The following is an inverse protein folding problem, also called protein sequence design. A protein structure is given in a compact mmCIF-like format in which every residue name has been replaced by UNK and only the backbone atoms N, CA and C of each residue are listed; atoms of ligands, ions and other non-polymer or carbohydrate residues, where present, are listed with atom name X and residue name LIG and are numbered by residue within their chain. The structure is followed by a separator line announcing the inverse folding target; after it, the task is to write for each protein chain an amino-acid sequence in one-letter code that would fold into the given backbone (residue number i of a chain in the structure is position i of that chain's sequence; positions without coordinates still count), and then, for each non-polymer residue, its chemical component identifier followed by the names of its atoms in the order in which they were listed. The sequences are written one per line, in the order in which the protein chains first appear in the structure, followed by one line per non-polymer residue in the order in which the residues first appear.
data_IF_761067339039
#
_entry.id   IF_761067339039
#
_cell.length_a   1.000
_cell.length_b   1.000
_cell.length_c   1.000
_cell.angle_alpha   90.00
_cell.angle_beta   90.00
_cell.angle_gamma   90.00
#
_symmetry.space_group_name_H-M   'P 1'
#
loop_
_entity.id
_entity.type
_entity.pdbx_description
1 polymer ?
#
# COMPACT_ATOMS: atom_id res chain seq x y z
N UNK A 1 -6.45 14.20 9.13
CA UNK A 1 -5.94 12.91 9.36
C UNK A 1 -5.89 12.73 7.96
N UNK A 2 -4.78 11.73 7.54
CA UNK A 2 -4.54 11.11 6.41
C UNK A 2 -4.59 9.83 6.27
N UNK A 3 -5.75 9.41 4.97
CA UNK A 3 -6.14 7.63 4.58
C UNK A 3 -5.16 7.32 3.12
N UNK A 4 -4.03 6.42 3.48
CA UNK A 4 -3.85 5.93 2.39
C UNK A 4 -4.34 4.51 1.95
N UNK A 5 -4.60 4.93 1.05
CA UNK A 5 -6.00 4.02 0.21
C UNK A 5 -4.50 2.77 -0.79
N UNK A 6 -5.02 1.62 -0.15
CA UNK A 6 -3.36 0.80 -2.05
C UNK A 6 -4.17 -0.46 -1.92
N UNK A 7 -5.11 -0.41 -3.21
CA UNK A 7 -5.59 -1.08 -3.76
C UNK A 7 -4.86 -2.16 -4.79
N UNK A 8 -5.79 -2.94 -5.92
CA UNK A 8 -5.10 -4.00 -5.98
C UNK A 8 -4.49 -3.39 -7.78
N UNK A 9 -5.00 -2.09 -8.10
CA UNK A 9 -4.84 -1.22 -8.68
C UNK A 9 -4.13 0.17 -9.11
N UNK A 10 -4.86 0.88 -7.86
CA UNK A 10 -4.70 1.75 -7.26
C UNK A 10 -4.74 1.97 -6.02
N UNK A 11 -3.52 3.39 -6.11
CA UNK A 11 -3.55 4.16 -4.83
C UNK A 11 -3.82 5.44 -4.71
N UNK A 12 -4.66 5.84 -3.49
CA UNK A 12 -4.78 6.69 -3.49
C UNK A 12 -4.54 7.70 -1.65
N UNK A 13 -4.18 8.88 -1.89
CA UNK A 13 -3.86 9.38 -0.75
C UNK A 13 -4.74 10.37 0.03
N UNK A 14 -5.39 10.51 0.65
CA UNK A 14 -6.76 11.50 1.12
C UNK A 14 -6.14 12.37 2.44
N UNK A 15 -6.38 13.41 2.35
CA UNK A 15 -6.99 13.90 3.57
C UNK A 15 -8.21 14.18 3.99
N UNK A 16 -8.52 14.13 5.29
CA UNK A 16 -9.47 14.51 5.84
C UNK A 16 -9.91 15.27 7.39
N UNK A 17 -10.65 16.51 7.37
CA UNK A 17 -10.78 17.09 7.93
C UNK A 17 -12.74 17.04 8.63
N UNK A 18 -12.32 17.32 9.89
CA UNK A 18 -13.82 17.07 10.18
C UNK A 18 -14.67 15.94 9.58
N UNK A 19 -14.20 15.00 9.51
CA UNK A 19 -15.24 13.86 8.18
C UNK A 19 -15.22 14.32 6.84
N UNK A 20 -14.64 15.55 6.19
CA UNK A 20 -14.40 16.18 5.07
C UNK A 20 -13.43 15.74 4.26
N UNK A 21 -13.31 15.23 3.35
CA UNK A 21 -12.28 15.13 2.44
C UNK A 21 -11.69 16.38 1.67
N UNK A 22 -10.51 17.04 1.94
CA UNK A 22 -10.07 18.26 1.90
C UNK A 22 -9.02 18.23 0.79
N UNK A 23 -8.58 17.13 0.44
CA UNK A 23 -7.56 17.02 -0.80
C UNK A 23 -7.28 15.32 -1.08
N UNK A 24 -6.69 15.27 -2.07
CA UNK A 24 -6.46 13.74 -2.46
C UNK A 24 -5.68 14.01 -3.64
N UNK A 25 -4.40 13.00 -3.34
CA UNK A 25 -4.12 12.17 -5.17
C UNK A 25 -4.00 10.80 -5.55
N UNK A 26 -4.00 10.15 -6.60
CA UNK A 26 -4.40 9.05 -6.98
C UNK A 26 -3.39 8.70 -8.21
N UNK A 27 -3.26 7.37 -8.09
CA UNK A 27 -2.53 6.82 -8.99
C UNK A 27 -3.06 5.62 -9.56
N UNK A 28 -3.60 5.54 -10.22
CA UNK A 28 -4.31 4.81 -11.11
C UNK A 28 -4.18 4.12 -12.89
N UNK A 29 -2.73 4.56 -12.77
CA UNK A 29 -2.15 4.72 -14.61
C UNK A 29 -0.81 3.33 -14.07
N UNK A 30 -0.28 3.44 -13.33
CA UNK A 30 0.77 2.65 -13.04
C UNK A 30 0.79 2.00 -12.06
N UNK A 31 1.20 0.23 -12.34
CA UNK A 31 0.60 -0.98 -11.07
C UNK A 31 2.09 -0.61 -9.95
N UNK A 32 2.93 0.05 -10.15
CA UNK A 32 4.30 0.54 -8.96
C UNK A 32 3.60 0.88 -8.48
N UNK A 33 3.66 0.14 -6.65
CA UNK A 33 3.43 0.40 -5.23
C UNK A 33 1.44 0.49 -5.10
N UNK A 34 1.01 -0.70 -6.13
CA UNK A 34 -0.06 -1.23 -5.95
C UNK A 34 -0.25 -2.62 -5.59
N UNK A 35 -1.27 -3.41 -5.30
CA UNK A 35 -1.36 -4.54 -5.01
C UNK A 35 -0.80 -5.42 -6.39
N UNK A 36 -0.89 -5.05 -7.58
CA UNK A 36 -1.08 -6.03 -8.76
C UNK A 36 0.89 -5.98 -8.91
N UNK A 37 1.66 -4.70 -8.52
CA UNK A 37 2.79 -5.00 -8.21
C UNK A 37 3.27 -6.20 -7.57
N UNK A 38 2.56 -6.37 -6.23
CA UNK A 38 2.97 -7.37 -5.59
C UNK A 38 2.60 -8.67 -5.89
N UNK A 39 1.58 -9.22 -6.50
CA UNK A 39 1.13 -10.10 -7.78
C UNK A 39 2.48 -10.39 -8.23
N UNK A 40 2.87 -9.58 -9.23
CA UNK A 40 4.12 -9.61 -10.14
C UNK A 40 5.49 -10.14 -9.35
N UNK A 41 5.64 -9.77 -8.14
CA UNK A 41 7.31 -9.88 -7.42
C UNK A 41 6.58 -11.17 -6.68
N UNK A 42 5.56 -11.50 -6.16
CA UNK A 42 5.34 -12.78 -5.97
C UNK A 42 5.38 -13.99 -6.68
N UNK A 43 5.12 -13.81 -7.83
CA UNK A 43 4.77 -14.90 -8.84
C UNK A 43 6.56 -14.87 -8.81
N UNK A 44 7.40 -13.87 -9.48
CA UNK A 44 8.81 -14.21 -10.11
C UNK A 44 9.41 -14.63 -8.69
N UNK A 45 9.02 -14.47 -7.66
CA UNK A 45 9.76 -15.64 -6.34
C UNK A 45 8.71 -16.60 -6.45
N UNK A 46 8.15 -17.30 -6.85
CA UNK A 46 8.01 -18.33 -6.71
C UNK A 46 6.98 -18.52 -5.37
N UNK A 47 6.45 -16.73 -4.45
CA UNK A 47 5.99 -17.35 -3.42
C UNK A 47 4.36 -17.26 -3.19
N UNK A 48 3.67 -17.02 -2.17
CA UNK A 48 1.97 -16.50 -2.41
C UNK A 48 2.16 -15.49 -1.73
N UNK A 49 1.49 -14.14 -2.40
CA UNK A 49 1.39 -12.57 -1.87
C UNK A 49 1.10 -12.56 -0.39
N UNK A 50 0.03 -13.25 0.19
CA UNK A 50 -0.08 -13.14 1.31
C UNK A 50 1.08 -13.41 2.74
N UNK A 51 2.00 -14.53 2.03
CA UNK A 51 3.42 -14.18 2.57
C UNK A 51 4.35 -13.46 2.33
N UNK A 52 4.54 -12.63 1.34
CA UNK A 52 5.35 -11.53 1.05
C UNK A 52 5.74 -10.76 2.70
N UNK A 53 4.49 -10.38 3.55
CA UNK A 53 4.79 -9.51 4.13
C UNK A 53 5.87 -10.66 5.85
N UNK A 54 5.41 -11.87 5.82
CA UNK A 54 6.10 -12.65 6.93
C UNK A 54 7.39 -13.20 6.46
N UNK A 55 7.87 -13.03 5.35
CA UNK A 55 9.31 -13.61 4.50
C UNK A 55 10.10 -12.35 4.88
N UNK A 56 9.63 -11.13 4.80
CA UNK A 56 10.33 -9.89 4.36
C UNK A 56 10.54 -9.46 5.73
N UNK A 57 9.73 -9.92 6.57
CA UNK A 57 10.47 -9.48 7.97
C UNK A 57 11.62 -10.66 8.62
N UNK A 58 11.39 -11.69 7.87
CA UNK A 58 13.36 -11.83 7.74
C UNK A 58 14.10 -11.94 7.28
N UNK A 59 14.50 -9.97 6.85
CA UNK A 59 14.97 -9.77 6.12
C UNK A 59 16.29 -9.54 6.97
N UNK A 60 17.77 -9.69 6.70
CA UNK A 60 19.14 -9.41 7.14
C UNK A 60 19.70 -8.67 6.05
N UNK A 61 19.40 -8.47 5.22
CA UNK A 61 20.26 -7.27 4.18
C UNK A 61 19.34 -6.70 3.54
N UNK A 62 19.98 -4.84 3.15
CA UNK A 62 18.80 -4.01 2.45
C UNK A 62 19.24 -4.35 1.04
N UNK A 63 18.14 -4.52 0.04
CA UNK A 63 18.06 -4.75 -1.13
C UNK A 63 17.68 -3.89 -1.84
N UNK A 64 18.24 -2.91 -2.98
CA UNK A 64 17.58 -1.54 -3.11
C UNK A 64 16.77 -2.35 -4.46
N UNK A 65 15.28 -2.13 -4.54
CA UNK A 65 14.35 -2.33 -5.81
C UNK A 65 14.04 -1.62 -6.76
N UNK A 66 14.25 -0.89 -8.00
CA UNK A 66 13.67 0.22 -8.45
C UNK A 66 12.32 -0.02 -8.16
N UNK A 67 11.71 1.34 -7.88
CA UNK A 67 10.09 1.83 -8.06
C UNK A 67 9.80 2.27 -9.23
N UNK A 68 10.43 2.56 -10.00
CA UNK A 68 9.82 3.67 -11.11
C UNK A 68 9.55 2.61 -12.09
N UNK A 69 8.95 1.61 -12.44
CA UNK A 69 8.24 0.66 -13.43
C UNK A 69 8.71 -0.83 -13.12
N UNK A 70 7.40 -1.40 -12.96
CA UNK A 70 7.10 -2.66 -12.90
C UNK A 70 8.04 -4.01 -13.21
N UNK A 71 8.36 -3.41 -15.17
CA UNK A 71 9.21 -4.07 -15.40
C UNK A 71 10.45 -4.24 -15.35
N UNK A 72 10.85 -2.85 -14.94
CA UNK A 72 12.26 -2.45 -14.77
C UNK A 72 12.81 -3.71 -13.06
N UNK A 73 11.77 -3.31 -12.08
CA UNK A 73 11.81 -3.89 -11.04
C UNK A 73 11.62 -5.67 -11.12
N UNK A 74 10.95 -5.97 -11.77
CA UNK A 74 10.89 -7.34 -12.43
C UNK A 74 12.50 -8.17 -12.55
N UNK A 75 13.12 -7.31 -13.48
CA UNK A 75 14.36 -7.41 -14.21
C UNK A 75 15.17 -7.49 -12.87
N UNK A 76 15.36 -6.41 -12.39
CA UNK A 76 16.00 -6.62 -10.83
C UNK A 76 15.48 -7.31 -10.00
N UNK A 77 14.47 -8.26 -9.67
CA UNK A 77 14.35 -8.99 -8.96
C UNK A 77 15.05 -10.76 -9.66
N UNK A 78 14.98 -10.97 -10.68
CA UNK A 78 15.16 -11.92 -11.64
C UNK A 78 16.76 -11.60 -11.40
N UNK A 79 17.99 -10.28 -11.61
CA UNK A 79 18.84 -10.09 -11.15
C UNK A 79 19.35 -10.85 -10.19
N UNK A 80 18.68 -10.48 -9.50
CA UNK A 80 19.04 -10.57 -7.97
C UNK A 80 18.74 -12.48 -7.01
N UNK A 81 18.13 -12.74 -8.00
CA UNK A 81 17.88 -14.51 -7.50
C UNK A 81 18.76 -15.25 -8.49
N UNK A 82 19.38 -14.50 -9.27
CA UNK A 82 20.71 -15.33 -10.42
C UNK A 82 21.95 -15.09 -9.86
N UNK A 83 22.15 -14.00 -8.45
CA UNK A 83 22.98 -13.46 -7.84
C UNK A 83 23.02 -14.59 -6.63
N UNK A 84 21.37 -15.75 -6.21
CA UNK A 84 21.64 -16.33 -5.70
C UNK A 84 21.24 -15.25 -4.03
N UNK A 85 20.68 -13.95 -4.01
CA UNK A 85 20.26 -13.19 -3.03
C UNK A 85 19.17 -13.79 -2.16
N UNK A 86 19.20 -13.57 -0.78
CA UNK A 86 17.94 -14.54 -0.30
C UNK A 86 16.50 -13.95 -0.43
N UNK A 87 15.40 -14.58 -0.68
CA UNK A 87 14.54 -14.27 -1.37
C UNK A 87 14.24 -13.11 -0.26
N UNK A 88 13.90 -13.34 1.14
CA UNK A 88 13.81 -12.51 1.57
C UNK A 88 14.16 -11.04 1.85
N UNK A 89 15.67 -10.89 1.93
CA UNK A 89 15.93 -9.05 0.99
C UNK A 89 15.33 -8.70 0.34
N UNK A 90 15.23 -9.74 -0.77
CA UNK A 90 14.30 -9.50 -1.91
C UNK A 90 13.27 -8.33 -2.21
N UNK A 91 12.55 -9.32 -0.66
CA UNK A 91 11.18 -9.18 -0.72
C UNK A 91 11.16 -7.62 0.87
N UNK A 92 11.91 -7.99 1.54
CA UNK A 92 12.16 -6.34 1.91
C UNK A 92 12.19 -5.28 1.13
N UNK A 93 13.25 -5.12 0.47
CA UNK A 93 13.51 -4.18 -0.96
C UNK A 93 12.17 -4.24 -2.04
N UNK A 94 11.42 -4.71 -2.02
CA UNK A 94 10.32 -4.73 -2.74
C UNK A 94 9.12 -3.87 -1.56
N UNK A 95 9.28 -4.36 -0.49
CA UNK A 95 8.79 -3.02 0.54
C UNK A 95 8.73 -2.00 0.76
N UNK A 96 10.35 -1.90 1.02
CA UNK A 96 11.04 -0.50 0.54
C UNK A 96 10.30 -0.11 -0.49
N UNK A 97 10.68 -0.59 -1.79
CA UNK A 97 10.52 0.23 -3.06
C UNK A 97 8.60 0.73 -3.13
N UNK A 98 7.12 -0.42 -2.84
CA UNK A 98 6.49 0.25 -2.64
C UNK A 98 6.44 1.46 -1.77
N UNK A 99 6.84 1.25 -0.20
CA UNK A 99 6.48 2.31 0.59
C UNK A 99 7.36 3.72 -0.23
N UNK A 100 8.35 3.87 -0.58
CA UNK A 100 8.95 4.89 -0.98
C UNK A 100 7.98 5.79 -2.55
N UNK A 101 7.58 4.98 -3.04
CA UNK A 101 6.43 5.61 -4.18
C UNK A 101 5.30 5.89 -3.68
N UNK A 102 4.69 5.81 -2.62
CA UNK A 102 3.65 5.92 -1.80
C UNK A 102 3.62 7.04 -0.86
N UNK A 103 4.91 7.29 0.11
CA UNK A 103 5.35 7.99 0.63
C UNK A 103 5.53 9.06 -0.26
N UNK A 104 5.53 9.20 -1.58
CA UNK A 104 6.14 10.39 -2.45
C UNK A 104 4.84 10.93 -3.33
N UNK A 105 3.59 9.96 -2.78
CA UNK A 105 2.34 10.64 -3.17
C UNK A 105 1.70 11.35 -1.80
N UNK A 106 1.84 10.43 -0.48
CA UNK A 106 1.59 10.98 0.46
C UNK A 106 2.32 12.80 0.91
N UNK A 107 3.64 12.89 0.18
CA UNK A 107 4.33 13.83 0.44
C UNK A 107 3.91 15.41 -0.46
N UNK A 108 2.59 14.52 -1.27
CA UNK A 108 2.28 15.87 -2.46
C UNK A 108 1.15 16.21 -1.64
N UNK A 109 0.43 15.65 -0.92
CA UNK A 109 -1.06 15.83 -0.42
C UNK A 109 -0.49 16.70 0.96
N UNK A 110 0.67 16.35 1.66
CA UNK A 110 0.71 16.76 2.77
C UNK A 110 0.35 15.74 3.95
N UNK A 111 1.08 15.19 4.89
CA UNK A 111 1.07 14.20 5.97
C UNK A 111 0.25 14.62 7.23
N UNK A 112 -0.96 14.75 7.24
CA UNK A 112 -0.88 14.83 8.91
C UNK A 112 -0.88 13.37 9.65
N UNK A 113 -0.99 13.93 11.28
CA UNK A 113 -0.80 12.61 12.55
C UNK A 113 -2.62 12.39 12.43
N UNK A 114 -2.66 10.81 12.84
CA UNK A 114 -3.66 9.74 12.62
C UNK A 114 -3.47 9.53 10.93
N UNK A 115 -2.75 8.77 10.42
CA UNK A 115 -2.33 8.09 9.36
C UNK A 115 -2.97 6.84 9.67
N UNK A 116 -3.89 6.65 8.80
CA UNK A 116 -4.63 5.55 8.55
C UNK A 116 -4.51 4.61 7.47
N UNK A 117 -4.09 3.56 6.96
CA UNK A 117 -4.02 2.68 5.80
C UNK A 117 -5.35 1.58 5.46
N UNK A 118 -5.70 1.96 4.63
CA UNK A 118 -7.01 0.77 3.74
C UNK A 118 -6.38 0.10 2.59
N UNK A 119 -7.29 -0.42 1.82
CA UNK A 119 -6.87 -1.69 0.97
C UNK A 119 -6.45 -2.84 0.67
N UNK A 120 -6.40 -3.67 0.35
CA UNK A 120 -6.08 -5.32 0.24
C UNK A 120 -4.26 -4.87 0.49
N UNK A 121 -3.56 -4.42 0.64
CA UNK A 121 -2.23 -3.95 0.85
C UNK A 121 -1.94 -3.78 2.06
N UNK A 122 -3.09 -3.52 2.74
CA UNK A 122 -2.87 -2.81 3.90
C UNK A 122 -2.88 -4.29 4.85
N UNK A 123 -3.26 -5.30 4.37
CA UNK A 123 -3.26 -6.34 5.36
C UNK A 123 -1.41 -7.02 5.31
N UNK A 124 -0.58 -6.41 4.22
CA UNK A 124 0.86 -6.82 4.51
C UNK A 124 1.83 -5.81 5.20
N UNK A 125 1.89 -6.34 6.46
CA UNK A 125 2.95 -5.85 7.55
C UNK A 125 4.10 -5.11 7.12
N UNK A 126 4.68 -5.99 6.18
CA UNK A 126 6.08 -5.27 5.71
C UNK A 126 5.90 -3.95 4.78
N UNK A 127 5.36 -4.37 4.01
CA UNK A 127 4.36 -2.57 3.44
C UNK A 127 4.13 -1.43 4.86
N UNK A 128 3.44 -1.98 5.72
CA UNK A 128 2.75 -0.98 6.60
C UNK A 128 4.07 -0.25 7.40
N UNK A 129 5.08 -1.29 7.80
CA UNK A 129 5.90 -1.01 8.70
C UNK A 129 7.35 0.05 7.29
N UNK A 130 7.60 -0.33 6.52
CA UNK A 130 8.39 0.25 5.77
C UNK A 130 7.87 1.87 5.06
N UNK A 131 6.35 2.04 5.11
CA UNK A 131 5.73 2.99 4.69
C UNK A 131 5.92 4.25 6.26
N UNK A 132 5.55 3.38 7.36
CA UNK A 132 6.02 4.36 8.53
C UNK A 132 6.96 4.66 8.80
N UNK A 133 8.65 3.95 8.39
CA UNK A 133 9.67 4.19 8.27
C UNK A 133 9.88 5.32 7.64
N UNK A 134 9.53 5.12 6.34
CA UNK A 134 9.72 6.50 5.40
C UNK A 134 8.44 7.89 5.20
N UNK A 135 7.61 7.46 6.40
CA UNK A 135 6.42 8.57 6.44
C UNK A 135 7.33 9.64 7.79
N UNK A 136 7.73 8.04 8.48
CA UNK A 136 8.01 8.82 10.37
C UNK A 136 7.02 9.37 10.65
N UNK A 137 5.63 8.09 10.78
CA UNK A 137 4.20 8.67 11.98
C UNK A 137 3.63 6.94 11.80
N UNK A 138 3.14 6.89 12.87
CA UNK A 138 2.90 5.39 13.00
C UNK A 138 1.26 5.50 12.09
N UNK A 139 1.60 4.30 11.40
CA UNK A 139 -0.05 3.69 10.62
C UNK A 139 -0.80 2.82 11.21
N UNK A 140 -2.08 3.28 11.25
CA UNK A 140 -3.49 2.19 11.82
C UNK A 140 -3.91 2.04 10.47
N UNK A 141 -4.00 0.61 11.05
CA UNK A 141 -5.10 -0.75 10.60
C UNK A 141 -6.04 -1.37 10.82
N UNK A 142 -6.72 -1.96 10.40
CA UNK A 142 -7.94 -3.06 10.82
C UNK A 142 -8.12 -3.76 10.15
N UNK A 143 -8.70 -5.33 10.69
CA UNK A 143 -8.52 -6.27 10.14
C UNK A 143 -9.85 -6.12 9.09
N UNK A 144 -10.95 -4.76 9.20
CA UNK A 144 -11.55 -4.90 7.78
C UNK A 144 -10.82 -3.82 6.71
N UNK A 145 -9.32 -3.33 6.48
CA UNK A 145 -9.20 -2.60 5.53
C UNK A 145 -9.42 -2.53 4.55
N UNK A 146 -9.52 -3.77 4.26
CA UNK A 146 -9.67 -4.78 2.45
C UNK A 146 -11.40 -3.89 2.16
N UNK A 147 -12.04 -3.86 3.02
CA UNK A 147 -13.86 -3.98 3.12
C UNK A 147 -14.21 -2.31 3.40
N UNK A 148 -13.30 -1.35 3.52
CA UNK A 148 -13.53 0.10 4.33
C UNK A 148 -14.19 0.62 3.32
N UNK A 149 -14.12 0.89 2.15
CA UNK A 149 -14.83 1.06 0.76
C UNK A 149 -16.19 0.87 0.88
N UNK A 150 -16.20 -0.46 0.72
CA UNK A 150 -17.98 -1.04 0.58
C UNK A 150 -18.94 -0.53 1.71
N UNK A 151 -18.25 -0.69 3.47
CA UNK A 151 -18.60 -0.34 4.49
C UNK A 151 -19.09 1.10 4.48
N UNK A 152 -18.11 2.08 3.60
CA UNK A 152 -18.60 3.32 3.57
C UNK A 152 -19.69 3.69 2.90
N UNK A 153 -19.50 3.32 1.40
CA UNK A 153 -20.45 2.77 0.43
C UNK A 153 -21.94 2.50 1.11
N UNK A 154 -21.79 1.57 2.49
CA UNK A 154 -23.20 1.31 2.63
C UNK A 154 -23.83 1.89 3.23
N UNK A 155 -23.10 2.76 4.47
CA UNK A 155 -23.33 3.74 5.21
C UNK A 155 -23.77 5.13 4.42
N UNK A 156 -23.21 5.49 3.57
CA UNK A 156 -23.53 6.07 3.14
C UNK A 156 -25.44 6.07 2.07
N UNK A 157 -25.23 4.95 1.50
CA UNK A 157 -26.51 4.49 1.20
C UNK A 157 -27.92 4.62 2.09
N UNK A 158 -27.31 3.85 3.14
CA UNK A 158 -28.39 3.85 4.35
C UNK A 158 -28.29 4.94 4.82
N UNK A 159 -27.92 5.77 4.98
CA UNK A 159 -27.95 7.49 5.34
C UNK A 159 -28.97 8.15 4.51
N UNK A 160 -28.74 7.88 3.77
CA UNK A 160 -29.60 8.51 2.28
C UNK A 160 -31.32 8.09 2.09
N UNK A 161 -31.12 6.94 2.43
CA UNK A 161 -32.68 5.97 2.69
C UNK A 161 -32.89 6.28 3.63
N UNK A 162 -32.27 6.90 5.12
CA UNK A 162 -33.40 7.02 6.26
C UNK A 162 -33.81 8.58 5.93
N UNK A 163 -32.88 9.30 5.36
CA UNK A 163 -33.76 11.04 5.37
C UNK A 163 -34.52 10.53 4.07
N UNK A 164 -34.68 10.31 2.77
CA UNK A 164 -35.92 9.91 2.23
C UNK A 164 -37.29 9.19 2.96
N UNK A 165 -37.26 8.62 4.07
CA UNK A 165 -38.35 8.26 4.68
C UNK A 165 -39.06 9.24 5.50
N UNK A 166 -37.98 10.13 6.05
CA UNK A 166 -38.73 11.13 6.98
C UNK A 166 -39.40 12.70 5.89
N UNK A 167 -38.79 12.79 4.92
CA UNK A 167 -39.41 13.52 4.46
C UNK A 167 -40.80 13.21 3.60
#
# INVERSE_FOLDING_TARGET
HTVIDIGGQDVKVLQIDNGVMTNFVMNDKCAAGTGRFLDVMARVLEVKVEDLGTLGSQSTKYVGISSTCTVFAESEVISQLSMETNKCDIINGIHHSVANRVAGLAHRVGVRDQVVMTGGVAQNIGIVNALQEQLGHTIHTSPLTQYNGALGAALFAHQKYLKEQKG
#
